data_IF_101503109087
#
_entry.id   IF_101503109087
#
_cell.length_a   1.000
_cell.length_b   1.000
_cell.length_c   1.000
_cell.angle_alpha   90.00
_cell.angle_beta   90.00
_cell.angle_gamma   90.00
#
_symmetry.space_group_name_H-M   'P 1'
#
loop_
_entity.id
_entity.type
_entity.pdbx_description
1 polymer ?
#
# COMPACT_ATOMS: atom_id res chain seq x y z
N UNK A 1 13.33 9.26 10.66
CA UNK A 1 11.89 8.22 10.21
C UNK A 1 10.92 8.66 10.13
N UNK A 2 10.51 9.44 10.33
CA UNK A 2 9.15 10.30 9.63
C UNK A 2 9.59 11.40 8.47
N UNK A 3 10.65 11.44 8.20
CA UNK A 3 10.72 12.36 6.78
C UNK A 3 9.98 12.24 5.66
N UNK A 4 9.93 10.64 5.46
CA UNK A 4 10.13 10.23 4.03
C UNK A 4 8.60 9.78 3.70
N UNK A 5 7.26 9.61 4.96
CA UNK A 5 6.29 9.41 4.50
C UNK A 5 5.17 10.19 3.82
N UNK A 6 5.82 11.51 4.20
CA UNK A 6 5.22 12.77 3.54
C UNK A 6 4.32 12.56 2.15
N UNK A 7 5.47 11.99 1.40
CA UNK A 7 5.88 12.61 0.03
C UNK A 7 5.53 11.58 -0.46
N UNK A 8 4.96 10.29 -0.30
CA UNK A 8 4.47 9.19 -1.26
C UNK A 8 3.22 9.40 -1.61
N UNK A 9 2.42 9.90 -2.87
CA UNK A 9 1.69 10.23 -3.34
C UNK A 9 1.33 9.03 -4.28
N UNK A 10 1.43 7.92 -4.27
CA UNK A 10 1.50 7.08 -5.51
C UNK A 10 0.07 6.66 -5.52
N UNK A 11 -0.51 6.69 -7.16
CA UNK A 11 -1.81 5.88 -7.16
C UNK A 11 -1.72 4.80 -6.67
N UNK A 12 -0.69 3.61 -6.57
CA UNK A 12 -0.48 2.46 -6.22
C UNK A 12 -0.13 2.00 -4.25
N UNK A 13 -0.41 3.19 -3.81
CA UNK A 13 0.09 3.28 -2.44
C UNK A 13 -0.99 3.72 -1.91
N UNK A 14 -1.43 2.73 -0.75
CA UNK A 14 -2.22 3.38 0.04
C UNK A 14 -1.94 4.90 0.92
N UNK A 15 -2.68 5.73 0.58
CA UNK A 15 -2.13 7.36 0.82
C UNK A 15 -2.30 7.44 2.29
N UNK A 16 -1.18 8.29 3.06
CA UNK A 16 -0.80 8.29 4.13
C UNK A 16 -1.56 9.52 4.70
N UNK A 17 -2.52 9.80 5.29
CA UNK A 17 -3.32 11.04 5.71
C UNK A 17 -2.59 11.83 6.57
N UNK A 18 -2.47 11.29 7.78
CA UNK A 18 -1.52 11.67 8.76
C UNK A 18 -0.72 10.98 9.85
N UNK A 19 -0.08 11.53 10.56
CA UNK A 19 0.77 10.46 11.68
C UNK A 19 0.58 11.33 13.17
N UNK A 20 1.01 10.56 14.06
CA UNK A 20 0.49 10.28 15.61
C UNK A 20 2.06 9.98 15.95
N UNK A 21 2.87 10.66 17.10
CA UNK A 21 3.50 10.05 17.47
C UNK A 21 3.48 10.86 19.49
N UNK A 22 3.30 10.26 20.50
CA UNK A 22 3.02 10.43 21.23
C UNK A 22 4.02 9.46 22.07
N UNK A 23 4.38 10.44 22.88
CA UNK A 23 5.45 10.26 24.47
C UNK A 23 4.39 9.86 25.57
N UNK A 24 4.17 8.70 25.99
CA UNK A 24 3.92 8.24 26.97
C UNK A 24 4.49 7.42 28.08
N UNK A 25 4.14 7.13 29.47
CA UNK A 25 4.67 6.81 30.23
C UNK A 25 5.36 5.04 29.67
N UNK A 26 4.93 4.68 28.75
CA UNK A 26 5.04 3.35 28.31
C UNK A 26 6.18 3.15 27.06
N UNK A 27 6.58 4.59 26.94
CA UNK A 27 7.40 5.09 25.84
C UNK A 27 6.47 5.58 24.70
N UNK A 28 7.85 5.58 23.40
CA UNK A 28 7.01 6.81 22.21
C UNK A 28 6.02 5.75 21.05
N UNK A 29 4.94 5.72 21.43
CA UNK A 29 3.39 5.34 20.37
C UNK A 29 3.62 6.03 19.01
N UNK A 30 3.74 5.44 18.03
CA UNK A 30 3.75 5.80 16.44
C UNK A 30 2.40 5.35 15.96
N UNK A 31 1.40 6.42 15.24
CA UNK A 31 0.88 5.97 15.02
C UNK A 31 0.86 6.18 12.94
N UNK A 32 -0.14 5.99 12.36
CA UNK A 32 0.09 6.12 11.01
C UNK A 32 -1.75 6.03 10.45
N UNK A 33 -1.99 7.42 10.34
CA UNK A 33 -3.42 7.34 9.58
C UNK A 33 -3.61 7.05 7.87
N UNK A 34 -4.50 5.95 7.75
CA UNK A 34 -3.94 6.08 6.06
C UNK A 34 -5.51 6.04 5.36
N UNK A 35 -5.58 6.65 3.57
CA UNK A 35 -6.74 5.90 3.65
C UNK A 35 -7.41 4.73 3.88
N UNK A 36 -9.23 4.64 3.90
CA UNK A 36 -9.16 3.74 4.23
C UNK A 36 -9.88 2.81 3.02
N UNK A 37 -9.62 0.87 3.32
CA UNK A 37 -9.67 0.38 2.56
C UNK A 37 -10.74 -0.99 2.80
N UNK A 38 -11.80 -0.34 1.97
CA UNK A 38 -13.21 -1.06 2.38
C UNK A 38 -12.66 -2.51 2.26
N UNK A 39 -12.32 -3.13 0.82
CA UNK A 39 -12.14 -4.59 0.37
C UNK A 39 -11.37 -5.02 0.67
N UNK A 40 -10.58 -4.65 2.32
CA UNK A 40 -9.51 -5.06 2.87
C UNK A 40 -8.29 -5.85 1.86
N UNK A 41 -7.73 -6.96 2.75
CA UNK A 41 -6.35 -7.21 2.15
C UNK A 41 -6.66 -8.27 1.07
N UNK A 42 -5.99 -8.41 0.02
CA UNK A 42 -5.69 -9.76 -1.03
C UNK A 42 -5.79 -10.84 0.15
N UNK A 43 -5.14 -11.36 1.11
CA UNK A 43 -4.79 -12.46 1.76
C UNK A 43 -6.20 -12.69 2.25
N UNK A 44 -6.86 -11.72 2.76
CA UNK A 44 -8.49 -12.12 3.33
C UNK A 44 -9.28 -12.94 2.03
N UNK A 45 -9.16 -12.39 0.73
CA UNK A 45 -9.74 -12.70 -0.12
C UNK A 45 -9.62 -14.50 -1.01
N UNK A 46 -8.03 -14.74 -0.50
CA UNK A 46 -7.96 -15.87 -0.83
C UNK A 46 -7.48 -16.76 -0.13
N UNK A 47 -7.45 -16.47 1.29
CA UNK A 47 -7.40 -17.68 2.40
C UNK A 47 -8.68 -17.34 3.58
N UNK A 48 -9.17 -16.62 3.80
CA UNK A 48 -10.21 -16.12 4.89
C UNK A 48 -11.86 -16.45 4.20
N UNK A 49 -12.51 -17.63 4.79
CA UNK A 49 -13.48 -18.24 4.67
C UNK A 49 -14.80 -17.37 4.82
N UNK A 50 -14.65 -16.15 5.47
CA UNK A 50 -15.68 -15.17 5.77
C UNK A 50 -16.00 -14.46 4.76
N UNK A 51 -15.16 -14.22 3.56
CA UNK A 51 -15.17 -13.53 2.36
C UNK A 51 -15.69 -14.34 1.42
N UNK A 52 -16.36 -13.72 0.59
CA UNK A 52 -16.54 -14.43 -0.74
C UNK A 52 -15.19 -14.28 -1.73
N UNK A 53 -15.34 -15.32 -2.26
CA UNK A 53 -14.46 -15.71 -2.77
C UNK A 53 -13.93 -15.29 -4.20
N UNK A 54 -13.15 -14.16 -4.37
CA UNK A 54 -12.88 -13.45 -5.72
C UNK A 54 -13.27 -14.57 -7.03
N UNK A 55 -13.87 -13.67 -8.12
CA UNK A 55 -13.95 -14.39 -9.59
C UNK A 55 -12.73 -14.10 -10.15
N UNK A 56 -12.20 -15.21 -11.01
CA UNK A 56 -10.97 -15.46 -11.22
C UNK A 56 -10.46 -14.38 -12.52
N UNK A 57 -11.48 -13.51 -12.83
CA UNK A 57 -11.22 -12.15 -13.86
C UNK A 57 -10.44 -11.30 -13.10
N UNK A 58 -11.24 -10.59 -11.74
CA UNK A 58 -10.88 -9.89 -11.00
C UNK A 58 -9.24 -10.40 -10.23
N UNK A 59 -9.22 -11.34 -9.96
CA UNK A 59 -8.32 -11.79 -9.48
C UNK A 59 -6.87 -11.34 -10.83
N UNK A 60 -6.90 -11.52 -11.86
CA UNK A 60 -6.29 -11.49 -12.83
C UNK A 60 -5.93 -9.66 -12.98
N UNK A 61 -6.89 -9.37 -12.61
CA UNK A 61 -7.09 -7.24 -12.81
C UNK A 61 -6.28 -6.71 -11.53
N UNK A 62 -6.13 -7.75 -10.39
CA UNK A 62 -5.76 -7.49 -8.89
C UNK A 62 -3.86 -7.64 -9.06
N UNK A 63 -3.61 -8.81 -10.23
CA UNK A 63 -2.56 -9.28 -10.20
C UNK A 63 -1.64 -8.31 -11.16
N UNK A 64 -2.79 -7.63 -12.42
CA UNK A 64 -1.92 -7.18 -13.48
C UNK A 64 -1.82 -5.48 -12.56
N UNK A 65 -3.14 -5.18 -11.98
CA UNK A 65 -2.72 -3.63 -10.86
C UNK A 65 -1.46 -3.90 -9.93
N UNK A 66 -1.61 -4.44 -9.35
CA UNK A 66 0.04 -4.89 -8.39
C UNK A 66 1.71 -5.37 -9.38
N UNK A 67 1.42 -5.56 -10.51
CA UNK A 67 2.54 -6.16 -11.37
C UNK A 67 3.07 -4.54 -11.98
N UNK A 68 1.68 -3.52 -12.33
CA UNK A 68 2.03 -2.51 -12.93
C UNK A 68 2.35 -1.31 -11.62
N UNK A 69 2.24 -1.41 -10.70
CA UNK A 69 2.52 -0.73 -9.37
C UNK A 69 3.79 -0.73 -8.84
N UNK A 70 4.64 -1.95 -9.34
CA UNK A 70 5.79 -2.13 -9.35
C UNK A 70 6.72 -1.96 -10.44
N UNK A 71 6.09 -1.80 -11.98
CA UNK A 71 6.56 -1.23 -12.99
C UNK A 71 6.37 0.46 -13.00
N UNK A 72 5.35 0.62 -12.43
CA UNK A 72 5.33 2.23 -13.20
C UNK A 72 5.70 2.99 -12.31
N UNK A 73 6.35 2.55 -10.77
CA UNK A 73 6.96 3.16 -9.71
C UNK A 73 8.77 3.59 -10.51
N UNK A 74 9.17 2.56 -11.38
CA UNK A 74 10.23 2.71 -11.88
C UNK A 74 10.02 3.08 -13.20
N UNK A 75 9.06 3.62 -14.47
CA UNK A 75 8.88 4.24 -15.31
C UNK A 75 7.88 5.36 -16.06
N UNK A 76 8.17 6.42 -14.99
CA UNK A 76 6.80 7.33 -15.77
C UNK A 76 8.10 8.79 -15.64
N UNK A 77 8.74 9.23 -16.21
CA UNK A 77 9.35 10.32 -16.09
C UNK A 77 8.48 11.58 -16.78
N UNK A 78 8.77 12.94 -16.16
CA UNK A 78 8.86 14.08 -17.00
C UNK A 78 9.60 15.29 -15.48
N UNK A 79 10.50 15.76 -14.95
CA UNK A 79 10.81 17.01 -14.88
C UNK A 79 11.28 17.24 -13.02
N UNK A 80 11.27 15.98 -12.52
CA UNK A 80 11.84 15.85 -11.20
C UNK A 80 12.96 15.12 -11.42
N UNK A 81 14.19 15.62 -10.61
CA UNK A 81 15.19 14.58 -10.85
C UNK A 81 14.84 13.26 -9.78
N UNK A 82 13.98 12.58 -8.83
CA UNK A 82 14.05 12.06 -7.83
C UNK A 82 13.05 10.62 -8.52
N UNK A 83 13.87 10.27 -8.88
CA UNK A 83 13.02 8.91 -9.05
C UNK A 83 13.08 7.75 -7.64
N UNK A 84 12.33 8.24 -7.05
CA UNK A 84 12.06 7.61 -5.61
C UNK A 84 12.06 5.96 -6.00
N UNK A 85 12.97 4.53 -5.86
CA UNK A 85 13.18 3.88 -6.36
C UNK A 85 12.73 3.05 -4.57
N UNK A 86 11.14 3.25 -4.95
CA UNK A 86 10.28 2.62 -3.28
C UNK A 86 10.65 1.51 -3.59
N UNK A 87 11.05 0.61 -3.37
CA UNK A 87 11.86 -1.13 -3.05
C UNK A 87 10.82 -1.45 -2.20
N UNK A 88 9.48 -2.33 -2.42
CA UNK A 88 8.65 -2.79 -1.60
C UNK A 88 9.13 -4.03 -1.24
N UNK A 89 9.80 -4.33 -0.60
CA UNK A 89 10.83 -5.74 0.14
C UNK A 89 9.77 -6.33 0.38
N UNK A 90 8.35 -6.41 1.03
CA UNK A 90 7.31 -7.00 1.31
C UNK A 90 6.14 -7.25 0.16
N UNK A 91 6.57 -7.59 -0.74
CA UNK A 91 5.16 -8.04 -2.00
C UNK A 91 4.68 -9.19 -1.30
N UNK A 92 3.80 -9.23 -0.48
CA UNK A 92 2.97 -10.38 -0.15
C UNK A 92 0.93 -10.06 0.06
N UNK A 93 0.69 -11.02 -0.21
CA UNK A 93 -0.86 -10.60 -0.47
C UNK A 93 -1.30 -10.19 0.44
N UNK A 94 -1.31 -10.11 2.39
CA UNK A 94 -1.40 -9.44 3.27
C UNK A 94 -1.01 -7.70 3.27
N UNK A 95 -0.39 -7.51 2.36
CA UNK A 95 0.46 -5.85 2.13
C UNK A 95 -0.02 -5.21 1.23
N UNK A 96 -1.13 -5.83 0.33
CA UNK A 96 -1.87 -5.55 -1.08
C UNK A 96 -3.86 -5.32 -0.62
N UNK A 97 -4.19 -4.17 0.29
CA UNK A 97 -4.98 -3.50 0.41
C UNK A 97 -5.74 -3.61 -1.25
N UNK A 98 -6.95 -4.02 -0.98
CA UNK A 98 -8.40 -3.44 -1.92
C UNK A 98 -9.18 -1.88 -2.23
N UNK A 99 -9.11 -1.21 -2.53
CA UNK A 99 -10.25 -0.05 -2.50
C UNK A 99 -11.42 -0.57 -3.15
N UNK A 100 -12.19 0.21 -3.07
CA UNK A 100 -14.29 0.11 -3.20
C UNK A 100 -14.28 -0.66 -4.73
N UNK A 101 -13.04 -0.73 -5.84
CA UNK A 101 -13.02 -0.63 -6.77
C UNK A 101 -12.28 -2.35 -7.36
N UNK A 102 -11.45 -2.96 -6.37
CA UNK A 102 -10.97 -3.77 -6.05
C UNK A 102 -10.06 -3.96 -6.86
N UNK A 103 -9.14 -2.30 -6.64
CA UNK A 103 -7.62 -2.36 -7.02
C UNK A 103 -6.90 -2.63 -6.15
N UNK A 104 -5.43 -2.75 -6.22
CA UNK A 104 -4.61 -3.31 -5.64
C UNK A 104 -3.68 -1.73 -5.09
N UNK A 105 -3.60 -1.59 -3.66
CA UNK A 105 -2.57 -0.47 -3.57
C UNK A 105 -1.69 -0.83 -2.18
N UNK A 106 -0.20 -1.03 -2.17
CA UNK A 106 0.32 -1.11 -1.33
C UNK A 106 0.25 -0.37 0.02
N UNK A 107 0.60 -1.09 1.70
CA UNK A 107 -0.30 -0.71 2.78
C UNK A 107 1.01 -0.82 3.37
N UNK A 108 2.52 -0.99 2.91
CA UNK A 108 3.67 -0.86 3.60
C UNK A 108 4.49 0.15 4.00
N UNK A 109 3.72 1.28 4.70
CA UNK A 109 4.99 2.38 5.01
C UNK A 109 6.43 2.08 5.51
N UNK A 110 6.04 0.94 5.95
CA UNK A 110 8.00 0.54 7.15
C UNK A 110 8.69 0.86 6.89
N UNK A 111 8.85 -0.51 5.47
CA UNK A 111 9.98 -0.61 4.92
C UNK A 111 10.92 -0.12 3.99
N UNK A 112 9.70 1.06 3.32
CA UNK A 112 10.56 2.26 2.11
C UNK A 112 11.60 2.84 2.56
N UNK A 113 12.72 2.52 1.80
CA UNK A 113 14.06 3.38 1.72
C UNK A 113 14.50 3.83 0.41
#
# INVERSE_FOLDING_TARGET
MVQFLGVLNHPNLAKLLGYCSIDGERGIQRLLVCEYMPNRSLEDHLFNRVLNPLPWITRLQIMLGAAQARIGLSTRGTGSPVTYIVIYRDFKSSNLLLDEDFKPKHSDFGLAR
#
